data_IF_309053687732
#
_entry.id   IF_309053687732
#
_cell.length_a   1.000
_cell.length_b   1.000
_cell.length_c   1.000
_cell.angle_alpha   90.00
_cell.angle_beta   90.00
_cell.angle_gamma   90.00
#
_symmetry.space_group_name_H-M   'P 1'
#
loop_
_entity.id
_entity.type
_entity.pdbx_description
1 polymer ?
#
# COMPACT_ATOMS: atom_id res chain seq x y z
N UNK A 1 9.78 -3.83 4.77
CA UNK A 1 8.71 -5.18 4.80
C UNK A 1 8.10 -5.25 5.93
N UNK A 2 8.10 -4.69 7.23
CA UNK A 2 7.82 -4.65 8.66
C UNK A 2 6.16 -3.66 8.46
N UNK A 3 6.17 -2.70 8.12
CA UNK A 3 5.12 -1.38 7.49
C UNK A 3 4.07 -2.02 6.91
N UNK A 4 4.19 -2.91 6.01
CA UNK A 4 3.60 -3.54 4.89
C UNK A 4 2.86 -4.85 5.64
N UNK A 5 3.89 -5.35 6.33
CA UNK A 5 3.31 -6.56 7.25
C UNK A 5 2.11 -6.51 8.35
N UNK A 6 2.41 -5.40 9.19
CA UNK A 6 1.65 -4.87 10.29
C UNK A 6 0.36 -3.99 9.55
N UNK A 7 0.83 -3.01 8.47
CA UNK A 7 -0.75 -2.93 7.99
C UNK A 7 -1.23 -3.81 7.49
N UNK A 8 -0.82 -4.99 7.01
CA UNK A 8 -1.84 -6.01 6.21
C UNK A 8 -2.70 -6.95 7.39
N UNK A 9 -1.79 -7.31 8.32
CA UNK A 9 -1.99 -8.51 9.35
C UNK A 9 -1.89 -8.05 10.34
N UNK A 10 -1.70 -6.86 10.87
CA UNK A 10 -2.13 -6.38 12.29
C UNK A 10 -3.48 -5.78 12.12
N UNK A 11 -3.07 -4.90 11.61
CA UNK A 11 -4.48 -3.36 11.00
C UNK A 11 -5.26 -3.96 10.64
N UNK A 12 -5.30 -4.25 9.69
CA UNK A 12 -6.27 -4.59 8.62
C UNK A 12 -6.89 -6.26 8.70
N UNK A 13 -5.80 -6.98 9.48
CA UNK A 13 -6.78 -8.44 9.66
C UNK A 13 -7.23 -9.23 8.53
N UNK A 14 -6.09 -8.96 7.32
CA UNK A 14 -6.50 -9.40 5.98
C UNK A 14 -6.11 -11.03 5.98
N UNK A 15 -7.56 -11.48 5.05
CA UNK A 15 -7.40 -12.50 4.98
C UNK A 15 -7.67 -13.01 3.60
N UNK A 16 -7.75 -14.19 2.91
CA UNK A 16 -7.54 -14.31 1.63
C UNK A 16 -8.64 -14.24 0.68
N UNK A 17 -10.45 -14.15 1.54
CA UNK A 17 -11.16 -14.17 1.23
C UNK A 17 -11.50 -12.57 1.06
N UNK A 18 -10.55 -11.70 1.19
CA UNK A 18 -10.95 -10.14 1.16
C UNK A 18 -10.58 -9.48 -0.18
N UNK A 19 -10.98 -8.47 -0.27
CA UNK A 19 -10.60 -7.52 -1.55
C UNK A 19 -10.02 -6.48 -1.40
N UNK A 20 -8.60 -6.59 -1.19
CA UNK A 20 -7.77 -5.57 -0.77
C UNK A 20 -7.68 -4.06 -2.24
N UNK A 21 -7.87 -3.23 -1.68
CA UNK A 21 -7.11 -1.63 -2.42
C UNK A 21 -6.11 -1.13 -1.97
N UNK A 22 -4.91 -0.98 -2.35
CA UNK A 22 -3.78 -0.32 -1.93
C UNK A 22 -3.63 0.87 -3.02
N UNK A 23 -3.94 1.83 -1.98
CA UNK A 23 -3.49 3.48 -2.51
C UNK A 23 -2.48 4.02 -2.47
N UNK A 24 -1.77 4.00 -3.64
CA UNK A 24 -0.57 4.28 -3.61
C UNK A 24 0.59 3.03 -4.09
N UNK A 25 -0.11 2.54 -4.53
CA UNK A 25 -0.07 0.74 -5.21
C UNK A 25 1.75 1.38 -5.53
N UNK A 26 2.46 1.83 -6.23
CA UNK A 26 3.69 2.18 -6.69
C UNK A 26 4.70 2.71 -5.46
N UNK A 27 4.24 3.00 -4.44
CA UNK A 27 5.36 3.14 -3.37
C UNK A 27 5.87 1.98 -2.93
N UNK A 28 7.16 2.32 -2.20
CA UNK A 28 7.94 1.31 -1.59
C UNK A 28 7.05 0.14 -0.85
N UNK A 29 5.90 0.77 0.29
CA UNK A 29 5.36 -0.21 0.86
C UNK A 29 4.17 -0.49 0.32
N UNK A 30 3.49 -0.07 -0.74
CA UNK A 30 2.47 -0.31 -1.75
C UNK A 30 3.34 -1.71 -2.48
N UNK A 31 3.83 -1.80 -3.00
CA UNK A 31 4.67 -2.31 -4.14
C UNK A 31 5.12 -4.11 -2.80
N UNK A 32 5.59 -3.70 -2.04
CA UNK A 32 5.72 -4.72 -0.67
C UNK A 32 4.30 -5.30 -0.03
N UNK A 33 3.34 -4.10 0.00
CA UNK A 33 2.24 -4.73 0.65
C UNK A 33 1.41 -5.23 -0.65
N UNK A 34 1.65 -5.42 -1.77
CA UNK A 34 0.87 -6.09 -2.78
C UNK A 34 1.35 -7.32 -3.25
N UNK A 35 2.61 -7.56 -2.84
CA UNK A 35 3.62 -8.77 -3.24
C UNK A 35 2.98 -9.56 -1.53
N UNK A 36 2.89 -8.91 -0.48
CA UNK A 36 2.87 -9.96 0.84
C UNK A 36 1.02 -10.56 0.67
N UNK A 37 0.38 -9.38 0.29
CA UNK A 37 -1.30 -10.42 0.10
C UNK A 37 -1.25 -10.79 -1.47
N UNK A 38 -1.06 -11.19 -2.41
CA UNK A 38 -0.69 -11.43 -3.53
C UNK A 38 -0.50 -13.29 -2.80
N UNK A 39 0.97 -13.21 -2.13
CA UNK A 39 1.56 -14.06 -1.68
C UNK A 39 0.63 -15.37 -0.54
N UNK A 40 -0.13 -13.95 -0.39
CA UNK A 40 -1.01 -15.08 0.79
C UNK A 40 -2.80 -15.38 0.22
N UNK A 41 -2.28 -14.83 -1.08
CA UNK A 41 -4.15 -15.66 -1.78
C UNK A 41 -5.37 -14.50 -2.15
N UNK A 42 -4.35 -13.18 -1.31
CA UNK A 42 -5.82 -11.68 -1.47
C UNK A 42 -5.61 -11.27 -2.83
N UNK A 43 -7.09 -11.10 -3.34
CA UNK A 43 -6.94 -10.45 -4.63
C UNK A 43 -6.70 -9.08 -4.00
N UNK A 44 -5.85 -8.29 -5.39
CA UNK A 44 -5.21 -6.85 -5.51
C UNK A 44 -5.54 -6.05 -6.43
N UNK A 45 -6.27 -5.47 -6.00
CA UNK A 45 -6.47 -3.59 -6.65
C UNK A 45 -5.33 -3.07 -6.08
N UNK A 46 -4.62 -2.15 -7.51
CA UNK A 46 -3.72 -1.42 -6.94
C UNK A 46 -4.15 0.03 -7.48
N UNK A 47 -3.40 1.42 -6.85
CA UNK A 47 -3.77 2.41 -7.16
C UNK A 47 -2.55 3.45 -8.19
N UNK A 48 -2.00 3.96 -9.10
CA UNK A 48 -1.55 4.68 -9.60
C UNK A 48 -1.77 6.25 -10.14
N UNK A 49 -0.87 7.18 -10.16
CA UNK A 49 -1.29 8.44 -10.96
C UNK A 49 -0.84 8.44 -11.87
N UNK A 50 0.13 7.80 -12.50
CA UNK A 50 0.66 7.47 -13.59
C UNK A 50 0.45 6.22 -14.54
N UNK A 51 -0.45 6.67 -15.53
CA UNK A 51 -0.61 5.64 -16.78
C UNK A 51 0.13 4.90 -16.87
N UNK A 52 1.23 5.16 -17.29
CA UNK A 52 2.65 4.87 -17.66
C UNK A 52 3.14 3.42 -16.83
N UNK A 53 2.65 3.66 -15.89
CA UNK A 53 2.93 2.14 -14.55
C UNK A 53 2.39 1.57 -14.12
N UNK A 54 0.92 0.92 -15.19
CA UNK A 54 0.08 -0.03 -15.27
C UNK A 54 0.41 -1.01 -15.50
N UNK A 55 1.35 -1.07 -16.70
CA UNK A 55 2.20 -2.21 -17.14
C UNK A 55 3.02 -2.66 -16.15
N UNK A 56 3.97 -1.88 -15.32
CA UNK A 56 4.99 -2.36 -14.79
C UNK A 56 4.15 -3.39 -13.49
N UNK A 57 3.04 -2.57 -12.93
CA UNK A 57 2.23 -3.16 -11.45
C UNK A 57 1.40 -4.30 -12.26
N UNK A 58 0.93 -4.32 -13.22
CA UNK A 58 1.08 -5.62 -14.15
C UNK A 58 1.86 -6.78 -14.19
N UNK A 59 3.20 -6.64 -14.76
CA UNK A 59 3.85 -7.30 -14.69
C UNK A 59 4.42 -7.76 -13.32
N UNK A 60 3.88 -6.94 -12.04
CA UNK A 60 4.03 -7.98 -10.84
C UNK A 60 2.86 -8.79 -10.79
N UNK A 61 2.04 -8.83 -11.61
CA UNK A 61 0.77 -9.76 -11.06
C UNK A 61 -0.18 -9.35 -11.01
N UNK A 62 -0.30 -8.12 -10.79
CA UNK A 62 -1.64 -6.52 -10.09
C UNK A 62 -2.39 -6.38 -11.42
N UNK A 63 -3.41 -7.20 -11.42
CA UNK A 63 -3.76 -7.36 -12.87
C UNK A 63 -4.78 -5.86 -12.83
N UNK A 64 -5.50 -5.44 -11.64
CA UNK A 64 -6.73 -4.70 -11.48
C UNK A 64 -5.90 -3.83 -10.78
N UNK A 65 -5.32 -2.52 -11.78
CA UNK A 65 -4.89 -0.99 -11.57
C UNK A 65 -5.84 0.18 -12.22
N UNK A 66 -5.91 0.84 -11.18
CA UNK A 66 -6.67 2.20 -11.20
C UNK A 66 -5.98 3.63 -11.38
N UNK A 67 -6.54 4.04 -12.40
CA UNK A 67 -5.81 5.77 -12.38
C UNK A 67 -6.17 6.52 -11.25
N UNK A 68 -5.77 7.68 -10.47
CA UNK A 68 -5.96 7.65 -9.06
C UNK A 68 -5.41 9.85 -9.95
N UNK A 69 -6.63 10.06 -9.46
CA UNK A 69 -6.60 11.40 -9.68
C UNK A 69 -7.30 12.16 -8.74
N UNK A 70 -7.28 11.58 -7.83
CA UNK A 70 -7.50 12.39 -6.41
C UNK A 70 -9.16 11.60 -6.11
N UNK A 71 -9.48 11.24 -6.77
CA UNK A 71 -11.11 10.27 -6.46
C UNK A 71 -11.12 9.30 -7.15
N UNK A 72 -11.58 8.57 -6.97
CA UNK A 72 -11.80 6.76 -7.28
C UNK A 72 -12.90 6.38 -7.09
N UNK A 73 -14.03 6.94 -6.34
CA UNK A 73 -14.97 6.86 -5.96
C UNK A 73 -15.82 6.40 -6.86
N UNK A 74 -16.29 7.01 -8.04
CA UNK A 74 -17.09 6.85 -9.13
C UNK A 74 -16.67 5.67 -10.07
N UNK A 75 -15.59 5.12 -9.64
CA UNK A 75 -15.01 3.84 -10.47
C UNK A 75 -15.11 2.81 -9.45
N UNK A 76 -14.97 3.19 -8.51
CA UNK A 76 -15.50 1.97 -7.32
C UNK A 76 -16.84 1.64 -7.26
N UNK A 77 -17.59 2.24 -7.48
CA UNK A 77 -19.44 2.50 -7.45
C UNK A 77 -20.07 1.52 -8.37
N UNK A 78 -18.77 1.66 -9.77
CA UNK A 78 -19.60 0.64 -10.87
C UNK A 78 -18.53 -0.83 -10.68
N UNK A 79 -18.16 -1.12 -9.83
CA UNK A 79 -17.82 -2.45 -9.25
C UNK A 79 -17.94 -2.77 -8.14
N UNK A 80 -17.94 -3.66 -7.24
CA UNK A 80 -17.68 -4.13 -6.08
C UNK A 80 -17.18 -3.04 -5.04
N UNK A 81 -17.74 -2.76 -3.84
CA UNK A 81 -16.79 -2.18 -3.16
C UNK A 81 -15.69 -3.07 -2.33
N UNK A 82 -14.79 -2.66 -1.89
CA UNK A 82 -13.81 -3.22 -0.92
C UNK A 82 -13.69 -3.50 0.18
N UNK A 83 -12.92 -4.99 0.99
CA UNK A 83 -13.39 -5.17 1.94
C UNK A 83 -12.50 -4.28 2.88
N UNK A 84 -10.76 -4.37 2.48
CA UNK A 84 -9.62 -3.82 3.09
C UNK A 84 -9.27 -2.46 2.33
N UNK A 85 -8.97 -1.18 2.59
CA UNK A 85 -8.26 -0.63 2.07
C UNK A 85 -6.61 -0.06 2.62
N UNK A 86 -5.40 -0.14 2.19
CA UNK A 86 -4.14 0.21 2.89
C UNK A 86 -4.21 1.54 1.56
N UNK A 87 -4.43 2.75 2.74
CA UNK A 87 -4.23 4.01 2.30
C UNK A 87 -2.63 4.46 2.28
N UNK A 88 -2.24 5.14 1.50
CA UNK A 88 -0.37 5.57 0.98
C UNK A 88 -0.59 7.23 1.18
N UNK A 89 -1.35 6.78 -0.22
CA UNK A 89 -1.65 8.23 -0.31
C UNK A 89 -1.81 9.21 1.22
N UNK A 90 -2.64 9.33 1.77
CA UNK A 90 -3.03 9.86 3.36
C UNK A 90 -4.33 10.64 3.30
N UNK A 91 -4.21 11.98 4.31
CA UNK A 91 -5.24 12.57 4.29
C UNK A 91 -5.74 13.33 3.29
N UNK A 92 -5.48 13.45 2.20
CA UNK A 92 -5.64 14.37 0.82
C UNK A 92 -6.72 13.00 0.10
N UNK A 93 -6.89 12.09 0.55
CA UNK A 93 -7.74 10.82 -0.33
C UNK A 93 -8.59 10.26 1.05
N UNK A 94 -7.90 9.90 2.05
CA UNK A 94 -9.01 9.47 2.49
C UNK A 94 -10.45 9.02 2.92
N UNK A 95 -10.87 10.13 2.86
CA UNK A 95 -12.62 10.27 2.54
C UNK A 95 -12.76 9.94 1.59
N UNK A 96 -12.11 9.60 0.14
CA UNK A 96 -12.70 9.13 -0.77
C UNK A 96 -12.27 7.83 -0.91
N UNK A 97 -10.78 6.93 -0.13
CA UNK A 97 -10.95 5.80 0.29
C UNK A 97 -12.05 5.08 1.11
N UNK A 98 -12.62 5.97 1.92
CA UNK A 98 -13.03 5.64 3.09
C UNK A 98 -14.96 5.42 2.35
N UNK A 99 -15.03 6.41 1.53
CA UNK A 99 -15.74 5.63 0.86
C UNK A 99 -16.01 4.20 -0.03
N UNK A 100 -14.95 4.13 -0.28
CA UNK A 100 -14.56 2.86 -1.13
C UNK A 100 -14.48 1.76 -0.58
N UNK A 101 -14.65 2.04 0.52
CA UNK A 101 -15.19 0.54 1.38
C UNK A 101 -16.33 -0.39 1.81
N UNK A 102 -16.72 -1.74 1.53
CA UNK A 102 -17.85 -2.05 1.70
C UNK A 102 -18.21 -1.80 3.60
N UNK A 103 -19.43 -1.52 4.02
CA UNK A 103 -20.01 -2.03 5.64
C UNK A 103 -19.39 -2.85 5.64
N UNK A 104 -18.71 -2.38 7.28
CA UNK A 104 -17.97 -3.96 7.63
C UNK A 104 -16.94 -4.06 7.90
N UNK A 105 -16.29 -3.38 6.31
CA UNK A 105 -14.80 -3.11 5.70
C UNK A 105 -14.00 -2.26 7.01
N UNK A 106 -12.57 -2.09 6.67
CA UNK A 106 -11.54 -1.13 6.77
C UNK A 106 -10.57 -0.88 6.24
N UNK A 107 -10.23 0.76 6.85
CA UNK A 107 -8.88 1.77 6.10
C UNK A 107 -8.25 1.47 6.68
N UNK A 108 -7.20 1.18 6.38
CA UNK A 108 -5.99 1.60 7.37
C UNK A 108 -5.09 2.68 6.80
N UNK A 109 -4.86 3.40 7.04
CA UNK A 109 -3.93 4.80 6.74
C UNK A 109 -2.82 4.34 7.29
N UNK A 110 -1.62 4.78 6.48
CA UNK A 110 -0.33 4.07 6.61
C UNK A 110 0.63 5.09 6.36
N UNK A 111 0.52 5.46 4.79
CA UNK A 111 1.04 6.58 4.13
C UNK A 111 1.18 8.19 4.46
N UNK A 112 1.43 8.68 3.69
CA UNK A 112 1.52 10.22 3.40
C UNK A 112 2.29 10.65 2.39
N UNK A 113 2.06 9.93 1.06
CA UNK A 113 2.94 10.35 0.02
C UNK A 113 1.88 11.53 -0.75
N UNK A 114 1.03 11.76 0.00
CA UNK A 114 0.28 13.40 -0.56
C UNK A 114 0.88 14.27 -0.21
N UNK A 115 1.95 14.40 1.07
CA UNK A 115 2.44 15.36 1.73
C UNK A 115 1.59 16.49 2.21
N UNK A 116 0.51 15.71 2.95
CA UNK A 116 -0.33 16.28 3.72
C UNK A 116 -0.65 15.56 4.91
N UNK A 117 -0.52 16.00 6.20
CA UNK A 117 0.18 15.46 7.50
C UNK A 117 -1.56 15.68 8.36
N UNK A 118 -2.21 16.71 8.17
CA UNK A 118 -3.42 16.88 9.22
C UNK A 118 -4.36 16.80 8.16
N UNK A 119 -5.39 16.70 9.02
CA UNK A 119 -6.96 16.95 8.53
C UNK A 119 -7.21 18.25 8.61
N UNK A 120 -8.24 19.87 8.54
CA UNK A 120 -8.37 20.86 8.43
C UNK A 120 -9.04 21.00 9.42
N UNK A 121 -10.62 20.40 8.61
CA UNK A 121 -11.60 19.90 9.44
C UNK A 121 -12.16 18.80 9.16
N UNK A 122 -12.03 17.52 10.16
CA UNK A 122 -12.32 16.37 10.17
C UNK A 122 -13.37 16.53 10.71
N UNK A 123 -14.40 15.82 10.70
CA UNK A 123 -15.67 15.17 11.06
C UNK A 123 -16.56 14.36 11.05
N UNK A 124 -15.58 13.06 12.48
CA UNK A 124 -15.68 11.70 12.02
C UNK A 124 -17.16 11.39 11.76
N UNK A 125 -18.38 12.11 11.82
CA UNK A 125 -19.49 11.28 11.48
C UNK A 125 -20.12 11.51 10.11
N UNK A 126 -19.42 12.64 9.22
CA UNK A 126 -19.26 12.98 8.24
C UNK A 126 -18.41 12.08 6.86
N UNK A 127 -17.13 12.15 7.90
CA UNK A 127 -16.34 11.39 6.78
C UNK A 127 -16.21 9.86 6.79
N UNK A 128 -16.55 9.19 7.82
CA UNK A 128 -16.23 7.86 8.20
C UNK A 128 -18.24 7.00 7.84
N UNK A 129 -17.85 6.30 6.76
CA UNK A 129 -19.85 6.07 6.74
C UNK A 129 -19.70 4.63 7.76
N UNK A 130 -21.40 4.48 7.87
CA UNK A 130 -21.75 3.82 8.90
C UNK A 130 -21.13 2.18 8.50
N UNK A 131 -20.74 2.14 10.25
CA UNK A 131 -20.28 0.47 10.13
C UNK A 131 -18.70 0.37 9.56
N UNK A 132 -18.05 1.46 8.98
CA UNK A 132 -16.61 1.26 8.01
C UNK A 132 -15.71 1.99 9.59
N UNK A 133 -14.68 0.63 9.44
CA UNK A 133 -13.73 1.19 10.24
C UNK A 133 -12.76 1.36 9.83
N UNK A 134 -11.87 2.99 10.85
CA UNK A 134 -10.52 3.48 10.04
C UNK A 134 -9.44 3.35 10.96
N UNK A 135 -8.44 3.08 10.90
CA UNK A 135 -7.57 2.50 11.81
C UNK A 135 -5.96 3.06 11.21
N UNK A 136 -4.86 3.04 11.51
CA UNK A 136 -3.49 3.52 11.38
C UNK A 136 -2.84 2.07 11.79
N UNK A 137 -1.38 2.24 11.27
CA UNK A 137 -0.40 1.36 11.70
C UNK A 137 1.10 2.49 11.34
N UNK A 138 1.52 2.51 12.32
CA UNK A 138 2.87 2.86 12.58
C UNK A 138 4.18 1.68 13.13
N UNK A 139 4.94 1.65 12.23
CA UNK A 139 6.21 0.74 12.68
C UNK A 139 7.15 1.16 14.04
N UNK A 140 6.99 0.42 14.48
CA UNK A 140 7.74 0.37 16.05
C UNK A 140 9.02 -0.72 16.23
N UNK A 141 10.17 -0.22 17.04
CA UNK A 141 10.88 -1.42 17.33
C UNK A 141 10.43 -2.46 17.09
N UNK A 142 9.54 -2.68 18.63
CA UNK A 142 8.62 -3.96 19.09
C UNK A 142 8.01 -4.71 17.74
N UNK A 143 7.49 -3.91 17.23
CA UNK A 143 6.57 -4.72 16.05
C UNK A 143 7.29 -5.48 15.00
N UNK A 144 8.79 -5.05 14.82
CA UNK A 144 10.05 -5.60 14.24
C UNK A 144 10.02 -6.90 14.58
N UNK A 145 9.90 -7.23 16.12
CA UNK A 145 10.06 -8.53 16.72
C UNK A 145 9.04 -9.49 16.78
N UNK A 146 7.51 -8.85 16.39
CA UNK A 146 6.04 -9.65 15.94
C UNK A 146 6.23 -10.10 14.11
N UNK A 147 7.01 -9.58 13.38
CA UNK A 147 7.01 -9.29 11.96
C UNK A 147 8.07 -10.59 11.46
N UNK A 148 7.43 -11.48 10.89
CA UNK A 148 7.90 -13.17 10.75
C UNK A 148 8.55 -13.12 9.52
N UNK A 149 10.11 -11.73 9.76
CA UNK A 149 11.07 -11.03 8.81
C UNK A 149 11.46 -12.45 8.34
N UNK A 150 12.43 -13.42 9.23
CA UNK A 150 12.92 -14.33 8.59
C UNK A 150 11.80 -15.07 7.49
N UNK A 151 10.89 -15.73 7.97
CA UNK A 151 9.87 -16.15 6.91
C UNK A 151 9.75 -15.56 5.70
N UNK A 152 9.49 -14.36 5.77
CA UNK A 152 9.50 -12.92 4.49
C UNK A 152 10.85 -13.75 3.61
N UNK A 153 11.68 -13.47 4.35
CA UNK A 153 13.28 -13.49 4.06
C UNK A 153 13.84 -14.86 2.85
N UNK A 154 13.36 -15.88 3.59
CA UNK A 154 13.07 -17.24 3.07
C UNK A 154 12.50 -17.36 1.81
N UNK A 155 11.27 -16.37 1.49
CA UNK A 155 10.47 -16.60 0.39
C UNK A 155 10.65 -16.46 -0.59
N UNK A 156 11.06 -14.37 -0.40
CA UNK A 156 11.77 -13.34 -1.12
C UNK A 156 12.69 -14.41 -1.88
N UNK A 157 14.06 -15.06 -1.32
CA UNK A 157 14.78 -15.48 -1.90
C UNK A 157 15.25 -16.27 -3.14
N UNK A 158 13.85 -17.52 -3.31
CA UNK A 158 13.32 -18.18 -4.30
C UNK A 158 12.67 -17.46 -5.27
N UNK A 159 12.30 -15.52 -4.87
CA UNK A 159 11.04 -15.10 -5.86
C UNK A 159 9.42 -15.93 -5.70
N UNK A 160 9.01 -16.49 -4.77
CA UNK A 160 8.10 -16.53 -4.25
C UNK A 160 7.51 -15.41 -3.74
N UNK A 161 7.62 -14.59 -3.29
CA UNK A 161 7.47 -13.22 -3.02
C UNK A 161 8.14 -12.37 -4.08
N UNK A 162 7.27 -11.83 -4.95
CA UNK A 162 8.07 -10.98 -5.87
C UNK A 162 8.24 -9.56 -5.81
N UNK A 163 9.24 -9.26 -5.40
CA UNK A 163 9.51 -7.52 -4.77
C UNK A 163 10.60 -7.17 -5.70
N UNK A 164 10.57 -6.22 -6.27
CA UNK A 164 11.15 -5.37 -7.30
C UNK A 164 12.49 -4.47 -6.00
N UNK A 165 13.52 -5.21 -6.62
CA UNK A 165 14.71 -4.16 -5.93
C UNK A 165 15.72 -3.82 -6.63
N UNK A 166 16.17 -2.54 -6.23
CA UNK A 166 17.32 -1.73 -7.16
C UNK A 166 18.37 -1.92 -6.18
N UNK A 167 19.87 -2.10 -6.18
CA UNK A 167 20.92 -2.44 -5.41
C UNK A 167 21.70 -0.89 -5.62
N UNK A 168 22.40 -0.29 -4.97
CA UNK A 168 23.42 0.55 -5.05
C UNK A 168 24.24 0.38 -4.08
N UNK A 169 25.32 0.50 -4.42
CA UNK A 169 27.01 0.54 -3.28
C UNK A 169 26.79 1.74 -2.60
N UNK A 170 27.06 1.82 -0.95
CA UNK A 170 27.23 2.83 -0.07
C UNK A 170 27.74 4.26 -0.85
N UNK A 171 28.70 4.21 -1.90
CA UNK A 171 29.45 5.45 -2.57
C UNK A 171 28.23 5.94 -3.70
N UNK A 172 27.47 5.38 -3.98
CA UNK A 172 26.36 5.83 -5.00
C UNK A 172 24.90 6.20 -3.46
N UNK A 173 25.20 6.43 -2.61
CA UNK A 173 23.80 6.94 -1.99
C UNK A 173 22.94 8.10 -2.47
N UNK A 174 23.70 8.84 -2.65
CA UNK A 174 23.26 10.09 -3.40
C UNK A 174 21.99 9.77 -4.51
N UNK A 175 23.09 9.00 -5.65
CA UNK A 175 21.92 8.78 -6.54
C UNK A 175 20.52 7.91 -5.80
N UNK A 176 20.74 6.62 -5.01
CA UNK A 176 19.60 5.98 -4.89
C UNK A 176 18.79 6.90 -3.88
N UNK A 177 18.93 8.39 -3.56
CA UNK A 177 17.98 8.78 -2.78
C UNK A 177 17.83 9.77 -4.02
N UNK A 178 17.89 10.77 -5.31
CA UNK A 178 17.65 11.16 -6.02
C UNK A 178 16.31 9.96 -6.59
N UNK A 179 17.23 9.05 -7.24
CA UNK A 179 15.76 8.12 -7.88
C UNK A 179 14.75 7.91 -6.79
N UNK A 180 15.23 8.16 -5.57
CA UNK A 180 13.77 7.77 -5.09
C UNK A 180 13.10 8.89 -4.55
N UNK A 181 13.17 10.10 -5.06
CA UNK A 181 12.75 11.37 -4.79
C UNK A 181 12.27 12.34 -5.97
N UNK A 182 12.83 12.18 -7.10
CA UNK A 182 12.68 12.58 -8.22
C UNK A 182 11.41 11.92 -9.48
N UNK A 183 12.30 10.30 -9.48
CA UNK A 183 11.66 9.85 -10.25
C UNK A 183 10.41 8.43 -9.79
N UNK A 184 10.53 8.22 -8.48
CA UNK A 184 9.77 7.23 -8.11
C UNK A 184 10.59 6.00 -8.19
N UNK A 185 11.11 5.09 -7.39
CA UNK A 185 12.15 4.23 -7.83
C UNK A 185 11.11 2.93 -8.32
N UNK A 186 10.13 2.60 -8.44
CA UNK A 186 9.22 1.58 -8.79
C UNK A 186 9.54 0.27 -7.85
N UNK A 187 10.82 0.29 -6.85
CA UNK A 187 11.58 -0.76 -6.79
C UNK A 187 11.67 -0.75 -5.09
N UNK A 188 11.80 -1.31 -3.86
CA UNK A 188 12.68 -1.08 -2.83
C UNK A 188 14.09 -1.01 -3.44
N UNK A 189 14.53 -0.17 -3.02
CA UNK A 189 15.85 0.83 -3.08
C UNK A 189 16.72 -0.12 -1.88
N UNK A 190 17.98 -0.81 -1.94
CA UNK A 190 18.57 -1.11 -1.10
C UNK A 190 20.33 -1.21 -1.21
N UNK A 191 21.16 -0.52 -0.37
CA UNK A 191 22.46 0.33 -0.21
C UNK A 191 23.02 -1.38 0.00
N UNK A 192 23.83 -1.58 -0.35
CA UNK A 192 25.13 -3.01 0.02
C UNK A 192 26.00 -1.78 0.29
N UNK A 193 26.93 -2.30 1.36
CA UNK A 193 27.59 -2.02 2.46
C UNK A 193 29.11 -2.67 2.75
#
# INVERSE_FOLDING_TARGET
>A
MQTAWGSLFTSLELIPSDRLLIRGGTTSVGLAAAALARFHGVSVTATTRNPARVEFLNSLGIEDVMIDGGSILAEVQKRALFSKILELVGVTTLEDSLRCVAPGGTVCMTGIAGNKWTFDQFMPMNSIPTSVKLTTYASTAGALLETPIEEIARDLAPGKIQLPIKTFPLEEIVQAHRLMEEEGALAKIVIIV
#
